data_IF_924024413582
#
_entry.id   IF_924024413582
#
_cell.length_a   1.000
_cell.length_b   1.000
_cell.length_c   1.000
_cell.angle_alpha   90.00
_cell.angle_beta   90.00
_cell.angle_gamma   90.00
#
_symmetry.space_group_name_H-M   'P 1'
#
loop_
_entity.id
_entity.type
_entity.pdbx_description
1 polymer ?
#
# COMPACT_ATOMS: atom_id res chain seq x y z
N UNK A 1 0.93 16.64 5.81
CA UNK A 1 1.53 15.08 6.06
C UNK A 1 0.25 13.96 5.62
N UNK A 2 0.64 13.43 4.02
CA UNK A 2 -0.26 12.44 3.03
C UNK A 2 -0.58 11.07 4.24
N UNK A 3 -1.22 10.48 3.63
CA UNK A 3 -1.65 9.02 4.29
C UNK A 3 -0.41 8.22 4.19
N UNK A 4 0.00 8.23 3.15
CA UNK A 4 1.37 7.89 3.00
C UNK A 4 2.82 7.87 4.18
N UNK A 5 2.83 8.98 4.29
CA UNK A 5 3.84 9.62 4.86
C UNK A 5 3.49 9.50 6.49
N UNK A 6 2.44 9.48 7.09
CA UNK A 6 1.74 8.57 8.37
C UNK A 6 1.72 7.65 8.32
N UNK A 7 1.50 6.42 7.58
CA UNK A 7 1.77 4.90 7.64
C UNK A 7 3.14 4.78 7.38
N UNK A 8 4.20 5.39 6.63
CA UNK A 8 5.37 5.20 6.35
C UNK A 8 6.23 5.57 7.66
N UNK A 9 5.78 6.56 8.05
CA UNK A 9 6.29 6.89 9.71
C UNK A 9 6.22 6.13 11.06
N UNK A 10 4.82 5.85 11.12
CA UNK A 10 4.66 4.18 11.89
C UNK A 10 4.49 2.95 11.66
N UNK A 11 4.47 2.29 10.30
CA UNK A 11 4.86 0.98 10.19
C UNK A 11 6.40 0.83 9.56
N UNK A 12 6.96 2.00 9.16
CA UNK A 12 8.14 2.10 8.25
C UNK A 12 8.14 1.92 7.49
N UNK A 13 9.15 2.23 6.32
CA UNK A 13 9.29 2.51 4.60
C UNK A 13 9.41 0.27 4.13
N UNK A 14 9.21 0.14 5.12
CA UNK A 14 9.49 -2.25 4.89
C UNK A 14 8.53 -2.55 5.73
N UNK A 15 7.52 -1.79 6.38
CA UNK A 15 6.50 -2.29 7.31
C UNK A 15 5.25 -2.70 6.03
N UNK A 16 4.54 -3.07 6.66
CA UNK A 16 3.11 -3.44 5.83
C UNK A 16 1.57 -3.05 6.93
N UNK A 17 0.85 -2.67 6.19
CA UNK A 17 -0.36 -2.44 6.31
C UNK A 17 -1.25 -3.34 6.97
N UNK A 18 -1.49 -3.51 8.49
CA UNK A 18 -2.61 -4.77 8.29
C UNK A 18 -3.71 -5.38 7.71
N UNK A 19 -4.85 -4.36 7.14
CA UNK A 19 -6.19 -4.05 6.70
C UNK A 19 -5.63 -4.75 4.86
N UNK A 20 -4.22 -3.94 4.55
CA UNK A 20 -4.12 -4.15 3.36
C UNK A 20 -2.55 -4.50 2.77
N UNK A 21 -2.56 -6.14 3.15
CA UNK A 21 -0.73 -6.75 3.05
C UNK A 21 -0.04 -6.85 1.56
N UNK A 22 0.75 -6.87 1.69
CA UNK A 22 1.70 -7.18 0.68
C UNK A 22 1.12 -8.17 0.10
N UNK A 23 0.60 -9.78 0.22
CA UNK A 23 0.12 -10.19 -0.30
C UNK A 23 -0.91 -10.13 -1.56
N UNK A 24 -2.12 -8.97 -1.14
CA UNK A 24 -2.97 -8.84 -2.01
C UNK A 24 -2.24 -7.27 -3.06
N UNK A 25 -1.70 -6.59 -2.67
CA UNK A 25 -0.60 -5.87 -3.46
C UNK A 25 0.08 -6.74 -4.83
N UNK A 26 0.72 -7.77 -4.17
CA UNK A 26 1.48 -8.63 -5.50
C UNK A 26 0.43 -9.25 -5.95
N UNK A 27 -0.65 -10.05 -5.82
CA UNK A 27 -1.67 -10.07 -6.83
C UNK A 27 -2.46 -9.24 -7.43
N UNK A 28 -2.67 -7.83 -7.33
CA UNK A 28 -2.71 -6.87 -8.40
C UNK A 28 -1.97 -6.71 -8.87
N UNK A 29 -0.57 -6.30 -8.89
CA UNK A 29 0.74 -6.55 -9.62
C UNK A 29 0.49 -7.50 -10.83
N UNK A 30 0.35 -8.93 -10.16
CA UNK A 30 0.51 -10.15 -11.20
C UNK A 30 -0.72 -9.57 -11.65
N UNK A 31 -1.79 -9.55 -11.31
CA UNK A 31 -2.79 -9.66 -12.73
C UNK A 31 -2.81 -8.57 -13.21
N UNK A 32 -1.74 -7.35 -13.68
CA UNK A 32 -1.58 -6.27 -14.29
C UNK A 32 -2.80 -5.12 -13.94
N UNK A 33 -3.58 -5.32 -12.53
CA UNK A 33 -4.67 -4.54 -11.90
C UNK A 33 -4.47 -3.14 -11.62
N UNK A 34 -2.72 -3.66 -10.87
CA UNK A 34 -1.81 -2.15 -10.13
C UNK A 34 -0.29 -1.99 -10.57
N UNK A 35 -0.14 -0.85 -11.35
CA UNK A 35 1.69 -0.73 -11.26
C UNK A 35 2.19 0.21 -10.45
N UNK A 36 1.39 0.46 -9.14
CA UNK A 36 1.28 1.44 -8.22
C UNK A 36 2.31 0.85 -6.88
N UNK A 37 3.11 1.39 -6.80
CA UNK A 37 4.42 1.09 -5.56
C UNK A 37 3.45 0.39 -4.36
N UNK A 38 3.70 -0.16 -3.57
CA UNK A 38 2.72 -0.78 -2.48
C UNK A 38 2.38 0.24 -1.26
N UNK A 39 2.86 1.35 -0.66
CA UNK A 39 2.63 2.72 0.07
C UNK A 39 1.72 3.33 -1.10
N UNK A 40 1.64 3.41 -2.20
CA UNK A 40 0.68 4.52 -2.72
C UNK A 40 -0.42 3.68 -3.24
N UNK A 41 -0.48 2.13 -3.48
CA UNK A 41 -1.57 1.73 -3.73
C UNK A 41 -2.07 1.24 -2.28
N UNK A 42 -1.55 1.23 -1.34
CA UNK A 42 -2.25 1.50 0.19
C UNK A 42 -3.18 2.47 0.34
N UNK A 43 -2.92 3.60 -0.48
CA UNK A 43 -3.49 5.16 0.29
C UNK A 43 -4.83 5.61 -0.80
N UNK A 44 -4.69 4.64 -2.27
CA UNK A 44 -5.64 4.35 -3.07
C UNK A 44 -6.89 3.81 -2.37
N UNK A 45 -6.54 2.71 -2.72
CA UNK A 45 -7.04 1.77 -1.44
C UNK A 45 -8.25 2.30 0.65
N UNK A 46 -7.64 2.93 0.66
CA UNK A 46 -7.83 3.86 1.33
C UNK A 46 -8.80 5.02 1.03
N UNK A 47 -8.87 5.41 -0.29
CA UNK A 47 -9.33 6.80 -0.45
C UNK A 47 -10.64 6.11 -1.45
N UNK A 48 -10.77 5.12 -1.54
CA UNK A 48 -12.11 4.71 -2.44
C UNK A 48 -13.27 4.23 -1.10
#
# INVERSE_FOLDING_TARGET
MTLKERLINELGVWGECADYPRCDWKDEVQNDDTNLGYWDWVVEKHTT
#
